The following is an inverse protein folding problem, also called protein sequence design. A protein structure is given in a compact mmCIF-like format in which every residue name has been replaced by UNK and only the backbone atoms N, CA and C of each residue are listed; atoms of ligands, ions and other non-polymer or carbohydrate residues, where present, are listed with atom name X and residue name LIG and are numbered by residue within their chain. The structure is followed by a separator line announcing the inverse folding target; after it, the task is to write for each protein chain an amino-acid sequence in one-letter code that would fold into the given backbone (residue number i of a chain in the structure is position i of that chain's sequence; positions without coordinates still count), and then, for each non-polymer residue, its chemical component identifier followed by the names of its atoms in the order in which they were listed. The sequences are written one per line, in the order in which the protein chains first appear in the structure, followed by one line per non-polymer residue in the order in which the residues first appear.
data_IF_885455121599
#
_entry.id   IF_885455121599
#
_cell.length_a   1.000
_cell.length_b   1.000
_cell.length_c   1.000
_cell.angle_alpha   90.00
_cell.angle_beta   90.00
_cell.angle_gamma   90.00
#
_symmetry.space_group_name_H-M   'P 1'
#
loop_
_entity.id
_entity.type
_entity.pdbx_description
1 polymer ?
#
# COMPACT_ATOMS: atom_id res chain seq x y z
N UNK A 1 8.44 -8.89 8.47
CA UNK A 1 8.30 -8.24 7.71
C UNK A 1 6.63 -7.62 8.06
N UNK A 2 6.06 -6.44 8.45
CA UNK A 2 4.51 -5.94 8.69
C UNK A 2 4.31 -5.25 7.07
N UNK A 3 3.25 -5.21 6.77
CA UNK A 3 2.76 -4.36 5.50
C UNK A 3 1.27 -3.47 6.63
N UNK A 4 1.60 -2.11 6.15
CA UNK A 4 0.71 -1.22 6.14
C UNK A 4 0.13 -0.82 4.73
N UNK A 5 -1.35 -1.13 4.67
CA UNK A 5 -1.92 -1.13 3.47
C UNK A 5 -3.44 0.04 3.86
N UNK A 6 -2.83 1.51 3.29
CA UNK A 6 -4.14 2.35 3.53
C UNK A 6 -4.48 2.86 2.49
N UNK A 7 -6.34 2.81 2.14
CA UNK A 7 -7.10 3.63 1.45
C UNK A 7 -7.40 4.90 2.10
N UNK A 8 -7.22 6.03 0.76
CA UNK A 8 -8.01 7.04 0.68
C UNK A 8 -8.29 7.55 -0.14
N UNK A 9 -9.00 9.38 -0.49
CA UNK A 9 -9.63 10.04 -1.50
C UNK A 9 -8.96 10.93 -1.34
N UNK A 10 -8.35 11.37 -2.29
CA UNK A 10 -6.99 12.65 -2.67
C UNK A 10 -8.29 14.09 -1.76
N UNK A 11 -7.78 15.42 -1.49
CA UNK A 11 -8.11 16.26 -1.38
C UNK A 11 -8.98 16.29 -3.11
N UNK A 12 -9.97 16.92 -2.51
CA UNK A 12 -11.09 17.76 -3.86
C UNK A 12 -12.18 16.21 -4.35
N UNK A 13 -11.86 14.80 -4.06
CA UNK A 13 -12.17 14.01 -4.25
C UNK A 13 -11.97 13.62 -5.78
N UNK A 14 -10.79 13.58 -6.58
CA UNK A 14 -10.34 13.12 -7.96
C UNK A 14 -9.90 12.07 -7.76
N UNK A 15 -9.22 11.40 -6.96
CA UNK A 15 -8.53 10.14 -7.16
C UNK A 15 -8.82 9.36 -5.29
N UNK A 16 -9.19 8.30 -5.83
CA UNK A 16 -8.79 7.21 -4.91
C UNK A 16 -7.27 5.90 -5.09
N UNK A 17 -6.55 6.54 -3.76
CA UNK A 17 -5.28 5.86 -3.50
C UNK A 17 -5.42 5.05 -2.59
N UNK A 18 -3.74 3.66 -2.99
CA UNK A 18 -3.77 2.86 -1.99
C UNK A 18 -2.51 3.26 -1.85
N UNK A 19 -2.24 3.25 -0.72
CA UNK A 19 -0.41 3.37 -0.23
C UNK A 19 -0.30 2.16 0.59
N UNK A 20 1.05 1.57 0.20
CA UNK A 20 1.45 0.26 0.82
C UNK A 20 2.89 0.44 1.30
N UNK A 21 3.18 0.07 2.34
CA UNK A 21 4.57 0.81 3.23
C UNK A 21 4.67 -0.69 4.03
N UNK A 22 6.08 -1.15 3.68
CA UNK A 22 6.86 -2.33 4.61
C UNK A 22 7.56 -1.69 5.93
N UNK A 23 7.05 -2.39 6.88
CA UNK A 23 8.18 -2.16 8.23
C UNK A 23 9.03 -3.52 8.64
N UNK A 24 10.10 -3.20 8.26
CA UNK A 24 10.79 -4.13 8.94
C UNK A 24 11.84 -3.83 9.90
N UNK A 25 12.65 -4.51 10.77
CA UNK A 25 14.06 -4.88 11.27
C UNK A 25 14.91 -4.75 10.63
N UNK A 26 15.96 -4.17 11.15
CA UNK A 26 17.57 -4.68 10.49
C UNK A 26 17.91 -5.00 11.52
N UNK A 27 19.27 -5.37 11.26
CA UNK A 27 20.17 -6.85 11.46
C UNK A 27 20.52 -6.06 13.17
N UNK A 28 20.12 -4.72 12.91
CA UNK A 28 21.43 -3.91 14.24
C UNK A 28 19.94 -3.59 15.43
N UNK A 29 18.53 -4.08 15.07
CA UNK A 29 16.98 -3.42 15.85
C UNK A 29 16.47 -2.13 15.08
N UNK A 30 17.31 -1.74 13.92
CA UNK A 30 16.88 0.29 13.78
C UNK A 30 15.19 -0.62 12.57
N UNK A 31 14.04 -0.10 13.60
CA UNK A 31 13.22 -0.43 12.28
C UNK A 31 13.26 0.37 11.54
N UNK A 32 12.98 0.11 9.92
CA UNK A 32 12.86 0.51 8.40
C UNK A 32 11.63 0.92 8.49
N UNK A 33 11.13 1.85 7.64
CA UNK A 33 10.06 1.94 6.93
C UNK A 33 10.03 2.13 5.14
N UNK A 34 9.55 1.01 4.52
CA UNK A 34 9.79 1.62 2.83
C UNK A 34 8.17 1.25 2.15
N UNK A 35 8.29 2.87 1.70
CA UNK A 35 6.78 2.94 0.28
C UNK A 35 6.88 2.00 -0.32
N UNK A 36 6.37 0.75 -0.76
CA UNK A 36 6.51 -0.11 -1.92
C UNK A 36 5.64 0.47 -2.93
N UNK A 37 4.45 1.26 -2.69
CA UNK A 37 3.42 1.85 -3.65
C UNK A 37 2.59 3.21 -3.04
N UNK A 38 2.40 3.84 -4.16
CA UNK A 38 1.30 5.05 -4.05
C UNK A 38 0.39 4.58 -5.51
N UNK A 39 -0.53 3.69 -5.58
CA UNK A 39 -1.18 3.59 -6.11
C UNK A 39 -2.71 4.19 -6.51
N UNK A 40 -3.17 4.62 -7.86
CA UNK A 40 -4.41 5.11 -7.96
C UNK A 40 -5.01 3.86 -8.14
N UNK A 41 -6.24 3.59 -7.96
CA UNK A 41 -7.17 2.38 -7.75
C UNK A 41 -7.86 3.14 -8.72
N UNK A 42 -8.06 2.30 -10.00
CA UNK A 42 -8.54 2.28 -11.23
C UNK A 42 -9.50 1.34 -10.80
N UNK A 43 -11.13 0.98 -11.15
CA UNK A 43 -12.19 0.35 -11.06
C UNK A 43 -12.61 0.24 -9.56
N UNK A 44 -13.06 -1.06 -9.09
CA UNK A 44 -14.25 -1.50 -8.15
C UNK A 44 -13.10 -1.51 -6.53
N UNK A 45 -13.87 -0.59 -5.61
CA UNK A 45 -12.88 -0.59 -4.31
C UNK A 45 -13.31 -1.81 -3.29
N UNK A 46 -13.83 -2.84 -3.66
CA UNK A 46 -14.27 -4.06 -3.03
C UNK A 46 -12.56 -4.38 -2.52
N UNK A 47 -13.04 -5.81 -0.98
CA UNK A 47 -11.54 -6.48 -0.25
C UNK A 47 -10.62 -7.08 -1.49
N UNK A 48 -11.62 -7.76 -2.49
CA UNK A 48 -10.86 -8.50 -3.56
C UNK A 48 -9.92 -7.76 -4.75
N UNK A 49 -10.86 -6.98 -4.75
CA UNK A 49 -9.62 -6.01 -5.55
C UNK A 49 -8.36 -5.13 -5.69
N UNK A 50 -8.62 -4.79 -3.78
CA UNK A 50 -7.54 -3.82 -3.69
C UNK A 50 -6.68 -5.11 -2.74
N UNK A 51 -6.98 -6.60 -2.79
CA UNK A 51 -5.97 -6.90 -2.40
C UNK A 51 -5.45 -7.93 -3.38
N UNK A 52 -5.91 -7.80 -4.45
CA UNK A 52 -5.14 -8.15 -5.99
C UNK A 52 -4.03 -6.82 -6.06
N UNK A 53 -4.71 -5.95 -6.17
CA UNK A 53 -3.70 -5.05 -5.61
C UNK A 53 -2.25 -4.86 -5.50
N UNK A 54 -2.62 -5.27 -4.12
CA UNK A 54 -1.90 -5.32 -3.03
C UNK A 54 -0.94 -6.97 -3.77
N UNK A 55 -1.08 -7.80 -3.61
CA UNK A 55 -0.29 -8.92 -3.89
C UNK A 55 0.39 -8.68 -5.03
N UNK A 56 0.03 -7.50 -5.77
CA UNK A 56 1.06 -7.17 -7.43
C UNK A 56 1.75 -6.71 -6.96
N UNK A 57 1.53 -5.70 -6.30
CA UNK A 57 2.89 -4.67 -5.28
C UNK A 57 4.02 -5.64 -5.36
N UNK A 58 3.78 -6.59 -4.03
CA UNK A 58 4.98 -7.04 -3.16
C UNK A 58 5.51 -8.21 -3.86
N UNK A 59 5.28 -8.49 -5.08
CA UNK A 59 5.89 -9.62 -6.28
C UNK A 59 6.65 -9.04 -7.44
N UNK A 60 6.26 -7.18 -7.37
CA UNK A 60 7.71 -6.71 -8.44
C UNK A 60 8.53 -6.90 -7.42
#
# INVERSE_FOLDING_TARGET
IHLSVNGWTSPHHTMSILGVVDHFPSTRGTRYNLVLALWEIQGPHTGEALGDIVVNIIKE
#
